data_IF_409770567571
#
_entry.id   IF_409770567571
#
_cell.length_a   1.000
_cell.length_b   1.000
_cell.length_c   1.000
_cell.angle_alpha   90.00
_cell.angle_beta   90.00
_cell.angle_gamma   90.00
#
_symmetry.space_group_name_H-M   'P 1'
#
loop_
_entity.id
_entity.type
_entity.pdbx_description
1 polymer ?
#
# COMPACT_ATOMS: atom_id res chain seq x y z
N UNK A 1 -2.86 -37.06 -12.58
CA UNK A 1 -2.63 -37.87 -13.57
C UNK A 1 -2.82 -36.97 -14.52
N UNK A 2 -1.36 -36.52 -15.51
CA UNK A 2 -0.94 -36.05 -16.46
C UNK A 2 -1.23 -35.89 -17.40
N UNK A 3 -2.61 -35.44 -17.90
CA UNK A 3 -3.12 -36.11 -19.37
C UNK A 3 -2.67 -35.78 -20.62
N UNK A 4 -2.18 -36.83 -21.16
CA UNK A 4 -1.67 -36.96 -22.20
C UNK A 4 -2.24 -36.43 -23.68
N UNK A 5 -2.09 -34.87 -23.99
CA UNK A 5 -2.87 -34.17 -25.21
C UNK A 5 -2.20 -35.35 -26.62
N UNK A 6 -3.66 -35.74 -26.92
CA UNK A 6 -3.22 -36.76 -28.09
C UNK A 6 -3.57 -36.10 -28.99
N UNK A 7 -3.70 -34.37 -29.11
CA UNK A 7 -4.18 -33.46 -30.50
C UNK A 7 -3.15 -32.45 -30.72
N UNK A 8 -3.10 -32.20 -31.78
CA UNK A 8 -1.88 -30.93 -31.97
C UNK A 8 -3.06 -29.50 -32.11
N UNK A 9 -5.14 -29.99 -32.30
CA UNK A 9 -5.60 -28.52 -32.35
C UNK A 9 -6.10 -28.53 -30.27
N UNK A 10 -5.80 -29.91 -29.76
CA UNK A 10 -6.34 -29.72 -28.27
C UNK A 10 -4.55 -29.24 -27.77
N UNK A 11 -3.74 -29.34 -27.87
CA UNK A 11 -2.28 -28.80 -27.58
C UNK A 11 -2.60 -26.99 -28.12
N UNK A 12 -2.89 -26.91 -29.22
CA UNK A 12 -2.64 -25.56 -29.61
C UNK A 12 -3.61 -24.85 -29.10
N UNK A 13 -5.23 -24.91 -28.67
CA UNK A 13 -6.21 -24.23 -28.03
C UNK A 13 -5.36 -24.27 -26.08
N UNK A 14 -4.93 -25.44 -25.52
CA UNK A 14 -4.09 -25.38 -24.27
C UNK A 14 -3.30 -23.95 -24.32
N UNK A 15 -2.58 -24.21 -25.12
CA UNK A 15 -1.16 -23.22 -25.10
C UNK A 15 -2.14 -21.74 -25.23
N UNK A 16 -3.07 -21.58 -26.18
CA UNK A 16 -4.24 -20.39 -25.93
C UNK A 16 -4.55 -19.54 -25.15
N UNK A 17 -4.85 -20.54 -23.91
CA UNK A 17 -5.23 -20.67 -23.21
C UNK A 17 -4.64 -19.98 -21.87
N UNK A 18 -3.78 -20.75 -22.13
CA UNK A 18 -2.11 -21.09 -20.58
C UNK A 18 -1.67 -19.46 -21.64
N UNK A 19 -1.60 -18.96 -22.64
CA UNK A 19 -1.17 -17.53 -23.07
C UNK A 19 -2.14 -16.48 -22.35
N UNK A 20 -3.32 -16.26 -22.97
CA UNK A 20 -4.30 -15.38 -22.24
C UNK A 20 -4.55 -15.58 -20.47
N UNK A 21 -4.07 -16.78 -19.51
CA UNK A 21 -3.70 -16.71 -18.21
C UNK A 21 -2.94 -15.89 -17.87
N UNK A 22 -1.83 -16.29 -18.95
CA UNK A 22 -0.64 -15.46 -18.36
C UNK A 22 -0.76 -14.19 -18.85
N UNK A 23 -1.36 -13.50 -19.43
CA UNK A 23 -1.29 -11.96 -19.80
C UNK A 23 -2.43 -11.38 -18.78
N UNK A 24 -3.14 -11.93 -17.74
CA UNK A 24 -3.60 -11.40 -16.85
C UNK A 24 -2.88 -11.19 -15.48
N UNK A 25 -1.56 -11.90 -15.76
CA UNK A 25 -0.54 -12.14 -14.94
C UNK A 25 0.60 -11.18 -15.13
N UNK A 26 -0.12 -9.90 -15.38
CA UNK A 26 1.03 -8.61 -15.83
C UNK A 26 0.88 -7.83 -14.50
N UNK A 27 -0.19 -7.95 -13.71
CA UNK A 27 -0.14 -7.34 -11.79
C UNK A 27 0.71 -8.15 -11.30
N UNK A 28 2.07 -7.09 -10.56
CA UNK A 28 2.99 -7.62 -9.70
C UNK A 28 1.84 -8.24 -8.41
N UNK A 29 2.03 -9.29 -7.94
CA UNK A 29 1.55 -10.23 -6.86
C UNK A 29 0.33 -10.08 -7.00
N UNK A 30 -0.24 -11.49 -7.19
CA UNK A 30 -1.70 -11.98 -7.22
C UNK A 30 -1.52 -12.91 -5.38
N UNK A 31 -1.12 -12.08 -4.57
CA UNK A 31 -1.84 -12.56 -2.66
C UNK A 31 -3.16 -12.89 -3.40
N UNK A 32 -3.99 -13.74 -3.89
CA UNK A 32 -5.06 -13.80 -4.28
C UNK A 32 -5.92 -14.91 -3.00
N UNK A 33 -5.60 -13.71 -1.85
CA UNK A 33 -6.08 -14.64 -0.59
C UNK A 33 -7.98 -14.89 -0.62
N UNK A 34 -8.82 -13.46 -1.64
CA UNK A 34 -10.04 -13.64 -1.38
C UNK A 34 -10.52 -13.27 -2.87
N UNK A 35 -10.49 -14.51 -3.79
CA UNK A 35 -11.86 -14.45 -4.92
C UNK A 35 -12.15 -15.54 -4.72
N UNK A 36 -13.53 -15.75 -3.75
CA UNK A 36 -14.21 -17.26 -3.60
C UNK A 36 -14.85 -17.31 -5.30
N UNK A 37 -14.24 -17.62 -5.87
CA UNK A 37 -15.31 -18.27 -7.13
C UNK A 37 -16.99 -18.47 -6.35
N UNK A 38 -17.54 -17.66 -6.36
CA UNK A 38 -19.16 -17.58 -6.14
C UNK A 38 -20.04 -16.67 -5.58
N UNK A 39 -20.97 -16.76 -6.40
CA UNK A 39 -22.05 -16.03 -6.90
C UNK A 39 -22.36 -14.72 -6.10
N UNK A 40 -23.28 -13.28 -6.37
CA UNK A 40 -23.67 -12.63 -6.24
C UNK A 40 -24.71 -12.59 -4.83
N UNK A 41 -24.31 -12.70 -3.73
CA UNK A 41 -24.45 -12.56 -2.70
C UNK A 41 -23.68 -11.91 -1.91
N UNK A 42 -24.12 -11.16 -0.95
CA UNK A 42 -23.50 -9.86 -0.52
C UNK A 42 -22.65 -11.01 0.52
N UNK A 43 -21.49 -10.49 0.66
CA UNK A 43 -20.27 -11.28 1.18
C UNK A 43 -19.44 -10.70 2.44
N UNK A 44 -19.57 -10.53 3.51
CA UNK A 44 -18.62 -10.07 4.15
C UNK A 44 -17.49 -10.55 4.42
N UNK A 45 -17.45 -11.49 3.27
CA UNK A 45 -16.20 -12.77 2.98
C UNK A 45 -14.95 -11.52 2.31
N UNK A 46 -15.44 -10.85 1.16
CA UNK A 46 -14.68 -10.12 1.10
C UNK A 46 -14.07 -8.55 1.44
N UNK A 47 -15.08 -8.07 2.29
CA UNK A 47 -14.67 -7.23 3.10
C UNK A 47 -13.73 -7.75 4.33
N UNK A 48 -14.16 -8.67 5.13
CA UNK A 48 -13.30 -9.51 5.95
C UNK A 48 -11.42 -9.85 5.13
N UNK A 49 -11.95 -10.17 3.99
CA UNK A 49 -10.85 -10.15 2.80
C UNK A 49 -9.34 -9.43 3.01
N UNK A 50 -10.15 -8.07 2.71
CA UNK A 50 -9.37 -6.65 2.34
C UNK A 50 -8.38 -6.70 3.84
N UNK A 51 -9.53 -6.88 4.87
CA UNK A 51 -8.94 -6.29 6.17
C UNK A 51 -7.99 -7.26 6.51
N UNK A 52 -7.58 -8.67 7.11
CA UNK A 52 -6.60 -9.74 6.59
C UNK A 52 -5.47 -8.78 5.90
N UNK A 53 -5.61 -9.05 4.13
CA UNK A 53 -4.49 -8.13 3.53
C UNK A 53 -3.93 -7.34 4.00
N UNK A 54 -4.99 -5.84 4.15
CA UNK A 54 -4.40 -4.68 4.72
C UNK A 54 -3.40 -4.90 6.26
N UNK A 55 -3.99 -5.68 6.89
CA UNK A 55 -3.10 -6.35 8.36
C UNK A 55 -1.66 -6.96 8.19
N UNK A 56 -2.04 -7.60 7.46
CA UNK A 56 -0.33 -8.47 7.02
C UNK A 56 0.41 -7.84 5.80
N UNK A 57 -0.40 -6.31 4.85
CA UNK A 57 0.58 -5.62 4.45
C UNK A 57 1.38 -4.98 5.58
N UNK A 58 0.79 -4.10 6.03
CA UNK A 58 1.03 -3.26 7.54
C UNK A 58 1.70 -4.01 8.51
N UNK A 59 1.74 -5.14 8.82
CA UNK A 59 2.93 -5.89 9.20
C UNK A 59 3.94 -6.46 8.99
N UNK A 60 3.62 -6.70 7.39
CA UNK A 60 5.63 -6.49 6.83
C UNK A 60 6.11 -5.34 6.56
N UNK A 61 5.58 -4.68 6.05
CA UNK A 61 6.08 -3.20 6.25
C UNK A 61 6.41 -2.37 7.70
N UNK A 62 6.04 -2.64 8.39
CA UNK A 62 6.22 -2.54 9.67
C UNK A 62 7.67 -3.28 10.28
N UNK A 63 8.10 -4.50 9.88
CA UNK A 63 8.75 -5.13 10.03
C UNK A 63 9.94 -4.35 9.71
N UNK A 64 9.97 -3.95 8.39
CA UNK A 64 11.41 -3.16 7.98
C UNK A 64 11.71 -2.28 8.11
N UNK A 65 12.80 -1.19 8.27
CA UNK A 65 13.73 -0.47 9.57
C UNK A 65 13.10 0.50 8.39
N UNK A 66 12.64 1.74 8.90
CA UNK A 66 12.62 3.19 8.19
C UNK A 66 14.07 3.72 7.76
N UNK A 67 14.43 4.36 6.50
CA UNK A 67 15.97 5.12 6.90
C UNK A 67 15.81 6.40 6.34
N UNK A 68 17.02 7.36 6.73
CA UNK A 68 16.40 8.87 6.72
C UNK A 68 15.98 8.49 4.84
N UNK A 69 16.70 8.02 4.11
CA UNK A 69 16.66 8.24 2.45
C UNK A 69 15.08 7.86 2.30
N UNK A 70 14.48 7.45 2.58
CA UNK A 70 12.85 7.28 2.73
C UNK A 70 12.34 7.99 3.35
N UNK A 71 12.67 9.32 4.48
CA UNK A 71 11.85 10.27 5.10
C UNK A 71 12.63 11.21 3.87
N UNK A 72 13.43 11.85 3.42
CA UNK A 72 13.95 12.29 2.20
C UNK A 72 13.13 12.33 1.11
N UNK A 73 13.16 11.05 0.44
CA UNK A 73 11.86 10.88 -0.48
C UNK A 73 10.29 11.53 -0.63
N UNK A 74 10.46 10.86 0.86
CA UNK A 74 8.82 11.44 1.10
C UNK A 74 8.27 12.83 1.24
N UNK A 75 9.94 13.62 1.54
CA UNK A 75 10.01 15.24 1.83
C UNK A 75 9.57 15.79 0.42
N UNK A 76 10.64 15.14 -0.41
CA UNK A 76 10.84 15.78 -2.09
C UNK A 76 9.27 15.70 -2.73
N UNK A 77 8.84 14.26 -2.27
CA UNK A 77 7.20 13.61 -3.04
C UNK A 77 6.49 15.07 -2.46
N UNK A 78 6.23 15.36 -1.19
CA UNK A 78 5.22 16.31 -1.17
C UNK A 78 5.90 17.99 -1.35
N UNK A 79 7.17 18.36 -1.42
CA UNK A 79 7.41 19.32 -2.21
C UNK A 79 7.31 19.70 -3.32
N UNK A 80 6.76 18.19 -4.24
CA UNK A 80 7.09 18.23 -5.93
C UNK A 80 4.91 18.26 -5.88
N UNK A 81 4.37 17.40 -4.79
CA UNK A 81 2.45 17.66 -4.98
C UNK A 81 2.25 18.83 -4.64
N UNK A 82 3.09 19.64 -3.87
CA UNK A 82 2.29 20.92 -2.62
C UNK A 82 2.83 22.25 -3.42
N UNK A 83 3.72 22.10 -4.83
CA UNK A 83 4.68 23.28 -5.32
C UNK A 83 4.17 24.86 -5.50
N UNK A 84 3.14 24.69 -5.60
CA UNK A 84 1.71 25.48 -5.89
C UNK A 84 1.17 26.29 -4.77
N UNK A 85 1.40 25.47 -3.29
CA UNK A 85 1.10 26.29 -2.09
C UNK A 85 1.78 26.75 -1.13
N UNK A 86 1.84 27.53 -0.77
CA UNK A 86 2.89 28.32 -0.19
C UNK A 86 2.57 27.89 1.78
N UNK A 87 1.37 27.82 1.91
CA UNK A 87 1.42 27.38 3.00
C UNK A 87 1.90 25.97 3.39
N UNK A 88 1.04 24.63 2.09
CA UNK A 88 1.55 23.68 2.62
C UNK A 88 3.42 23.56 2.54
N UNK A 89 3.96 24.04 1.82
CA UNK A 89 4.97 23.93 1.72
C UNK A 89 5.91 24.92 3.13
N UNK A 90 5.86 25.55 3.55
CA UNK A 90 5.80 25.92 4.68
C UNK A 90 5.35 25.14 5.98
N UNK A 91 4.72 24.15 5.74
CA UNK A 91 4.43 23.29 7.21
C UNK A 91 5.33 21.93 6.99
N UNK A 92 5.58 21.59 5.52
CA UNK A 92 6.94 20.91 5.14
C UNK A 92 8.11 21.25 5.86
N UNK A 93 8.37 22.45 5.56
CA UNK A 93 9.48 22.99 6.55
C UNK A 93 9.72 22.97 7.30
N UNK A 94 8.32 23.22 8.16
CA UNK A 94 8.48 23.24 9.80
C UNK A 94 8.47 21.31 10.27
N UNK A 95 7.76 20.47 9.07
CA UNK A 95 7.78 19.58 9.17
C UNK A 95 9.37 19.12 9.57
N UNK A 96 10.16 18.86 8.54
CA UNK A 96 11.72 19.05 8.44
C UNK A 96 12.31 18.89 9.19
N UNK A 97 12.01 20.38 10.35
CA UNK A 97 13.15 21.11 11.06
C UNK A 97 12.14 20.40 12.44
N UNK A 98 11.12 19.74 12.49
CA UNK A 98 10.85 19.32 14.35
C UNK A 98 11.30 18.67 13.72
N UNK A 99 12.29 18.12 15.27
CA UNK A 99 12.75 16.58 14.94
C UNK A 99 11.95 15.52 15.59
N UNK A 100 11.56 14.50 14.75
CA UNK A 100 9.93 14.35 14.61
C UNK A 100 10.02 12.86 15.89
N UNK A 101 10.81 12.65 16.95
CA UNK A 101 10.44 11.23 17.69
C UNK A 101 9.58 12.27 18.58
N UNK A 102 8.25 11.21 18.21
CA UNK A 102 7.05 11.19 19.44
C UNK A 102 5.79 12.41 18.52
N UNK A 103 6.53 13.44 17.67
CA UNK A 103 5.52 13.88 17.04
C UNK A 103 4.76 13.50 15.89
N UNK A 104 4.48 12.15 15.74
CA UNK A 104 4.29 11.83 14.45
C UNK A 104 2.44 12.28 14.53
N UNK A 105 1.71 11.18 15.41
CA UNK A 105 0.50 11.75 16.10
C UNK A 105 -0.15 12.97 16.05
N UNK A 106 0.51 14.17 16.34
CA UNK A 106 0.30 15.19 15.85
C UNK A 106 0.28 15.98 14.95
N UNK A 107 1.11 15.44 13.71
CA UNK A 107 0.98 15.96 12.75
C UNK A 107 -0.07 15.09 11.68
N UNK A 108 0.13 14.06 12.41
CA UNK A 108 -1.64 13.17 10.97
C UNK A 108 -2.48 13.72 11.72
N UNK A 109 -2.93 15.00 13.31
CA UNK A 109 -3.82 15.06 13.75
C UNK A 109 -4.14 16.46 13.56
N UNK A 110 -3.25 17.18 12.47
CA UNK A 110 -3.04 18.21 12.06
C UNK A 110 -3.67 18.07 10.63
N UNK A 111 -4.64 19.46 10.33
CA UNK A 111 -5.13 19.30 8.75
C UNK A 111 -3.96 20.31 8.04
N UNK A 112 -2.95 19.32 7.15
CA UNK A 112 -1.87 19.75 7.05
C UNK A 112 -1.00 18.45 5.50
N UNK A 113 -0.46 18.50 4.99
CA UNK A 113 -0.24 17.36 3.66
C UNK A 113 -0.44 16.02 4.40
N UNK A 114 0.41 16.45 5.72
CA UNK A 114 0.58 15.00 6.32
C UNK A 114 -0.33 13.73 6.06
N UNK A 115 -1.81 14.53 6.84
CA UNK A 115 -3.07 13.51 7.43
C UNK A 115 -3.15 13.29 5.96
N UNK A 116 -3.12 13.93 4.96
CA UNK A 116 -3.75 14.07 3.52
C UNK A 116 -3.18 13.05 2.68
N UNK A 117 -2.17 13.40 2.80
CA UNK A 117 -1.05 12.34 1.76
C UNK A 117 -1.34 10.74 2.82
N UNK A 118 -1.10 10.62 3.52
CA UNK A 118 -0.92 9.49 4.67
C UNK A 118 -2.55 8.57 4.17
N UNK A 119 -3.56 9.02 4.89
CA UNK A 119 -4.94 8.72 4.05
C UNK A 119 -5.16 8.27 3.08
N UNK A 120 -4.93 9.08 1.81
CA UNK A 120 -4.32 8.61 0.62
C UNK A 120 -3.81 7.78 0.09
N UNK A 121 -2.57 7.38 0.79
CA UNK A 121 -2.27 6.12 0.64
C UNK A 121 -2.44 5.15 1.04
N UNK A 122 -3.10 5.39 2.21
CA UNK A 122 -3.95 4.07 3.02
C UNK A 122 -4.90 3.53 1.97
N UNK A 123 -6.01 4.55 1.42
CA UNK A 123 -6.74 4.37 0.89
C UNK A 123 -7.13 4.08 -0.46
N UNK A 124 -5.64 4.35 -1.22
CA UNK A 124 -5.12 3.55 -2.74
C UNK A 124 -4.52 2.87 -2.73
N UNK A 125 -4.63 2.14 -1.36
CA UNK A 125 -3.21 1.25 -1.29
C UNK A 125 -2.05 1.09 -1.66
N UNK A 126 -0.86 2.18 -2.18
CA UNK A 126 -0.44 3.01 -3.14
C UNK A 126 0.88 2.19 -1.99
N UNK A 127 1.63 1.12 -2.37
CA UNK A 127 2.57 0.42 -1.31
C UNK A 127 3.82 1.28 -1.27
N UNK A 128 4.14 1.75 -2.18
CA UNK A 128 5.36 2.84 -2.29
C UNK A 128 5.36 3.46 -1.06
N UNK A 129 3.84 4.45 -1.24
CA UNK A 129 3.75 5.54 -0.29
C UNK A 129 3.80 4.97 1.16
N UNK A 130 2.77 4.01 1.58
CA UNK A 130 2.67 3.78 2.55
C UNK A 130 3.88 3.10 2.84
N UNK A 131 5.15 2.12 2.48
CA UNK A 131 6.75 1.95 2.54
C UNK A 131 7.72 3.21 3.26
N UNK A 132 7.14 4.32 2.19
CA UNK A 132 7.98 5.72 2.53
C UNK A 132 7.24 6.19 3.76
N UNK A 133 6.36 6.09 3.99
CA UNK A 133 5.36 6.31 5.83
C UNK A 133 5.65 5.47 6.44
N UNK A 134 6.66 3.94 6.49
CA UNK A 134 6.59 2.84 7.55
C UNK A 134 6.88 3.52 8.52
N UNK A 135 7.89 4.49 8.99
CA UNK A 135 8.49 5.00 9.98
C UNK A 135 7.48 5.70 10.76
N UNK A 136 6.58 6.54 9.95
CA UNK A 136 5.59 7.54 11.19
C UNK A 136 4.59 6.68 11.31
N UNK A 137 4.49 5.60 10.45
CA UNK A 137 2.97 4.35 10.84
C UNK A 137 3.63 3.87 11.67
N UNK A 138 4.57 3.17 12.34
CA UNK A 138 4.96 2.40 13.42
C UNK A 138 4.77 3.34 14.41
N UNK A 139 5.72 4.37 14.44
CA UNK A 139 5.77 5.74 15.44
C UNK A 139 4.09 6.59 16.20
N UNK A 140 2.77 6.28 15.15
CA UNK A 140 1.47 6.57 15.47
C UNK A 140 1.11 5.43 16.06
N UNK A 141 1.31 4.21 15.33
CA UNK A 141 1.12 2.98 16.54
C UNK A 141 1.41 2.74 18.05
N UNK A 142 2.82 3.39 17.85
CA UNK A 142 3.45 2.98 18.99
C UNK A 142 2.83 3.96 20.06
N UNK A 143 2.62 5.47 19.87
CA UNK A 143 2.13 6.76 20.25
C UNK A 143 0.60 6.29 20.86
N UNK A 144 -0.54 6.08 20.25
CA UNK A 144 -1.51 5.04 20.01
C UNK A 144 -1.85 3.89 21.39
N UNK A 145 -1.01 3.06 21.53
CA UNK A 145 -0.80 2.04 22.63
C UNK A 145 -0.78 2.37 23.54
N UNK A 146 0.03 3.88 23.83
CA UNK A 146 0.69 4.28 24.72
C UNK A 146 -0.01 5.28 25.56
N UNK A 147 -0.96 5.74 24.74
CA UNK A 147 -2.12 6.83 25.41
C UNK A 147 -2.76 6.34 26.62
#
# INVERSE_FOLDING_TARGET
IKAVVSNLDEAVSQIKIDYKIMQIEEEPLPINIFTPRVDKSMSTIGVKGHYVFSQILIDCLLRLKSTKKDTEELIQNWRNTYEASDFELNNIDKFENDNLPGKALRWYTRLSFFHKTLNEALRKQDIHMIFLFRGFIYDIQHQLKCV
#
